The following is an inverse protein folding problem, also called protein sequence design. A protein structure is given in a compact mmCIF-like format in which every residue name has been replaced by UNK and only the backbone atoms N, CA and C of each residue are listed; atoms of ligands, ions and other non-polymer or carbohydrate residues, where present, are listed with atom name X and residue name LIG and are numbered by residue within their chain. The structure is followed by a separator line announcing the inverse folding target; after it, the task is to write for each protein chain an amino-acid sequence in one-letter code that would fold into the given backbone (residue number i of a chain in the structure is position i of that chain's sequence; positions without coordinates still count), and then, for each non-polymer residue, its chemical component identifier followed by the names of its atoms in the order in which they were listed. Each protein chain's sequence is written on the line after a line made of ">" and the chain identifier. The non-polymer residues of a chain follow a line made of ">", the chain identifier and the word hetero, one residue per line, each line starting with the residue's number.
data_IF_360671577412
#
_entry.id   IF_360671577412
#
_cell.length_a   1.000
_cell.length_b   1.000
_cell.length_c   1.000
_cell.angle_alpha   90.00
_cell.angle_beta   90.00
_cell.angle_gamma   90.00
#
_symmetry.space_group_name_H-M   'P 1'
#
loop_
_entity.id
_entity.type
_entity.pdbx_description
1 polymer ?
#
# COMPACT_ATOMS: atom_id res chain seq x y z
N UNK A 1 1.39 4.82 -5.91
CA UNK A 1 2.17 3.63 -5.80
C UNK A 1 3.65 4.23 -7.03
N UNK A 2 2.70 4.50 -8.09
CA UNK A 2 3.69 5.12 -9.55
C UNK A 2 4.24 6.15 -9.09
N UNK A 3 4.19 7.40 -9.22
CA UNK A 3 4.52 8.61 -8.34
C UNK A 3 6.24 8.17 -7.51
N UNK A 4 5.76 7.46 -6.50
CA UNK A 4 6.88 6.66 -5.69
C UNK A 4 7.87 5.89 -6.48
N UNK A 5 7.41 5.14 -7.32
CA UNK A 5 8.64 4.27 -8.02
C UNK A 5 9.54 5.29 -9.20
N UNK A 6 8.80 6.39 -9.67
CA UNK A 6 9.23 7.39 -10.21
C UNK A 6 10.86 8.40 -9.33
N UNK A 7 9.97 8.92 -8.42
CA UNK A 7 11.34 8.84 -7.01
C UNK A 7 12.14 8.32 -7.23
N UNK A 8 11.60 6.81 -6.62
CA UNK A 8 12.81 6.24 -6.14
C UNK A 8 14.32 5.48 -6.95
N UNK A 9 13.75 6.10 -8.45
CA UNK A 9 14.33 5.56 -9.77
C UNK A 9 15.64 6.79 -9.64
N UNK A 10 14.81 8.42 -9.25
CA UNK A 10 15.72 9.53 -9.32
C UNK A 10 16.78 9.60 -7.95
N UNK A 11 15.43 9.16 -7.11
CA UNK A 11 16.48 9.25 -5.46
C UNK A 11 18.35 9.35 -5.73
N UNK A 12 18.67 8.15 -6.16
CA UNK A 12 20.32 8.11 -6.04
C UNK A 12 20.86 9.25 -7.12
N UNK A 13 20.62 9.84 -7.54
CA UNK A 13 20.95 11.04 -8.31
C UNK A 13 20.87 12.65 -7.61
N UNK A 14 20.10 12.46 -6.03
CA UNK A 14 19.46 13.66 -5.64
C UNK A 14 20.46 13.59 -3.90
N UNK A 15 21.21 14.33 -4.27
CA UNK A 15 22.07 14.54 -3.10
C UNK A 15 20.78 15.11 -1.89
N UNK A 16 20.77 14.44 -0.46
CA UNK A 16 19.37 14.37 0.18
C UNK A 16 20.39 15.44 1.55
N UNK A 17 21.65 15.84 1.41
CA UNK A 17 21.79 16.82 2.72
C UNK A 17 21.85 18.41 1.77
N UNK A 18 21.60 18.06 0.41
CA UNK A 18 21.75 19.56 -0.07
C UNK A 18 20.02 20.14 0.17
N UNK A 19 19.95 21.41 0.42
CA UNK A 19 19.09 21.96 0.80
C UNK A 19 18.30 22.21 -0.59
N UNK A 20 18.68 22.27 -1.91
CA UNK A 20 18.42 22.59 -2.96
C UNK A 20 18.29 21.10 -4.25
N UNK A 21 17.24 21.07 -4.70
CA UNK A 21 17.85 19.84 -5.97
C UNK A 21 17.74 20.89 -7.28
N UNK A 22 18.95 19.90 -8.02
CA UNK A 22 19.21 20.22 -9.21
C UNK A 22 17.90 20.49 -10.14
N UNK A 23 18.09 21.93 -10.75
CA UNK A 23 16.47 22.10 -11.94
C UNK A 23 16.81 20.96 -13.23
N UNK A 24 17.80 20.45 -13.69
CA UNK A 24 17.68 19.19 -14.31
C UNK A 24 17.37 18.24 -14.08
N UNK A 25 17.76 17.65 -12.89
CA UNK A 25 17.31 16.67 -12.06
C UNK A 25 15.56 16.66 -11.84
N UNK A 26 15.32 17.73 -11.35
CA UNK A 26 14.09 17.94 -11.02
C UNK A 26 13.24 18.30 -12.27
N UNK A 27 13.55 18.30 -13.54
CA UNK A 27 12.80 18.63 -15.06
C UNK A 27 12.83 16.62 -15.23
N UNK A 28 13.85 16.72 -15.32
CA UNK A 28 13.63 14.46 -15.60
C UNK A 28 12.99 13.72 -15.20
N UNK A 29 12.07 14.12 -13.90
CA UNK A 29 11.15 13.67 -12.96
C UNK A 29 9.62 13.42 -14.03
N UNK A 30 9.88 12.24 -14.19
CA UNK A 30 8.42 12.04 -15.19
C UNK A 30 8.15 10.66 -14.79
N UNK A 31 6.52 10.47 -14.56
CA UNK A 31 6.45 9.30 -14.60
C UNK A 31 6.31 8.60 -15.45
N UNK A 32 6.55 7.30 -16.20
CA UNK A 32 6.53 5.88 -17.05
C UNK A 32 5.53 5.05 -17.37
N UNK A 33 5.50 4.42 -18.34
CA UNK A 33 4.68 3.29 -18.65
C UNK A 33 4.57 1.94 -17.28
N UNK A 34 6.17 2.45 -17.39
CA UNK A 34 6.95 0.82 -16.33
C UNK A 34 6.64 1.05 -15.26
N UNK A 35 6.69 2.63 -14.33
CA UNK A 35 6.35 3.03 -13.25
C UNK A 35 4.50 2.51 -12.46
N UNK A 36 3.78 2.38 -13.74
CA UNK A 36 2.80 1.55 -13.46
C UNK A 36 3.08 0.45 -13.38
N UNK A 37 3.39 0.27 -14.54
CA UNK A 37 2.90 -1.38 -14.15
C UNK A 37 4.18 -2.20 -13.14
N UNK A 38 5.19 -1.62 -12.35
CA UNK A 38 5.96 -1.82 -11.48
C UNK A 38 4.65 -1.64 -9.86
N UNK A 39 4.27 -0.72 -9.61
CA UNK A 39 3.17 -0.27 -8.89
C UNK A 39 2.15 -1.03 -8.66
N UNK A 40 1.57 -1.38 -9.94
CA UNK A 40 0.34 -2.49 -10.23
C UNK A 40 0.98 -3.79 -9.62
N UNK A 41 2.59 -4.51 -9.52
CA UNK A 41 3.06 -5.59 -8.76
C UNK A 41 2.47 -5.84 -6.86
N UNK A 42 2.62 -3.92 -6.57
CA UNK A 42 2.65 -4.27 -5.16
C UNK A 42 1.46 -3.70 -4.34
N UNK A 43 0.17 -3.32 -5.40
CA UNK A 43 -0.70 -2.95 -4.89
C UNK A 43 -1.39 -4.18 -4.50
N UNK A 44 -2.17 -4.31 -3.18
CA UNK A 44 -3.15 -5.14 -2.62
C UNK A 44 -4.58 -4.10 -2.64
N UNK A 45 -5.79 -4.70 -3.42
CA UNK A 45 -6.80 -4.09 -3.24
C UNK A 45 -7.25 -3.85 -2.18
N UNK A 46 -8.04 -3.08 -0.83
CA UNK A 46 -8.60 -2.69 0.09
C UNK A 46 -9.13 -3.46 0.67
N UNK A 47 -10.19 -3.99 -0.44
CA UNK A 47 -10.98 -5.10 0.07
C UNK A 47 -10.35 -6.39 0.49
N UNK A 48 -9.80 -6.95 -0.05
CA UNK A 48 -8.67 -8.46 0.61
C UNK A 48 -8.13 -7.68 2.09
N UNK A 49 -7.63 -6.44 2.00
CA UNK A 49 -6.90 -6.06 3.41
C UNK A 49 -8.32 -5.56 4.70
N UNK A 50 -9.70 -5.88 4.41
CA UNK A 50 -10.17 -5.58 5.36
C UNK A 50 -10.86 -7.21 6.09
N UNK A 51 -10.22 -8.57 4.61
CA UNK A 51 -10.99 -9.93 4.88
C UNK A 51 -10.38 -10.06 6.11
N UNK A 52 -9.50 -9.98 6.69
CA UNK A 52 -9.05 -10.29 7.90
C UNK A 52 -10.20 -10.23 9.29
N UNK A 53 -11.28 -11.00 8.79
CA UNK A 53 -12.43 -11.11 10.17
C UNK A 53 -11.71 -12.18 10.97
N UNK A 54 -11.14 -11.90 11.92
CA UNK A 54 -10.93 -12.79 12.73
C UNK A 54 -11.67 -13.49 13.11
N UNK A 55 -11.31 -15.14 13.41
CA UNK A 55 -12.46 -16.69 12.73
C UNK A 55 -12.78 -16.44 14.19
N UNK A 56 -13.74 -15.74 15.07
CA UNK A 56 -13.98 -15.46 16.55
C UNK A 56 -13.93 -17.59 16.96
N UNK A 57 -12.75 -17.58 17.29
CA UNK A 57 -12.66 -18.91 18.27
C UNK A 57 -13.56 -19.84 18.78
N UNK A 58 -14.55 -19.00 18.79
CA UNK A 58 -16.26 -19.23 19.43
C UNK A 58 -17.37 -20.00 18.94
N UNK A 59 -17.40 -21.20 19.54
CA UNK A 59 -18.90 -21.59 18.68
C UNK A 59 -20.00 -21.51 18.91
N UNK A 60 -20.95 -21.64 18.49
CA UNK A 60 -22.06 -21.46 18.54
C UNK A 60 -22.66 -21.70 20.28
N UNK A 61 -21.78 -22.89 20.53
CA UNK A 61 -22.49 -23.48 22.07
C UNK A 61 -21.97 -22.52 23.11
N UNK A 62 -20.89 -21.52 23.11
CA UNK A 62 -20.43 -20.38 23.65
C UNK A 62 -21.29 -19.23 23.74
N UNK A 63 -22.35 -19.33 23.05
CA UNK A 63 -23.38 -17.81 23.13
C UNK A 63 -24.14 -18.54 24.19
N UNK A 64 -24.29 -18.19 24.88
CA UNK A 64 -25.10 -18.42 26.10
C UNK A 64 -26.74 -17.84 26.23
N UNK A 65 -27.81 -18.24 26.08
CA UNK A 65 -29.22 -17.68 26.22
C UNK A 65 -30.24 -18.79 24.93
N UNK A 66 -30.00 -19.79 24.18
CA UNK A 66 -30.61 -20.30 23.74
C UNK A 66 -31.67 -21.09 24.48
N UNK A 67 -31.58 -21.60 25.74
CA UNK A 67 -32.29 -22.32 26.16
C UNK A 67 -33.78 -21.64 26.49
N UNK A 68 -33.69 -20.38 26.70
CA UNK A 68 -35.73 -19.64 26.82
C UNK A 68 -36.26 -19.91 25.75
N UNK A 69 -35.76 -20.48 24.19
CA UNK A 69 -37.02 -19.89 23.08
C UNK A 69 -37.20 -21.61 22.69
N UNK A 70 -37.42 -22.48 23.23
CA UNK A 70 -38.84 -23.92 23.04
C UNK A 70 -39.94 -23.79 23.76
#
# INVERSE_FOLDING_TARGET
>A
ESAMHALRRIRPEIDLESDEIDADVLNSIQVTEADFKEAMKGIEPSALREVFVEVPDVSWDQVGGLEDTK
#
